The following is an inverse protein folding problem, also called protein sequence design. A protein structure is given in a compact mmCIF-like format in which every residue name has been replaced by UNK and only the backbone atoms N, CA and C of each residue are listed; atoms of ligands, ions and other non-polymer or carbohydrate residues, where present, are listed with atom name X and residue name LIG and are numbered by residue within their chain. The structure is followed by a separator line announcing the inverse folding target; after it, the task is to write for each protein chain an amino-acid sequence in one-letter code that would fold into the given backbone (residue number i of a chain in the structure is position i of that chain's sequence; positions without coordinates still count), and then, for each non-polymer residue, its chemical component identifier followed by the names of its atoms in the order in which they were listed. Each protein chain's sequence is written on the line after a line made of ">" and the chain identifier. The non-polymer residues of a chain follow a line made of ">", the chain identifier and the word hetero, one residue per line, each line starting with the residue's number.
data_IF_495391880931
#
_entry.id   IF_495391880931
#
_cell.length_a   1.000
_cell.length_b   1.000
_cell.length_c   1.000
_cell.angle_alpha   90.00
_cell.angle_beta   90.00
_cell.angle_gamma   90.00
#
_symmetry.space_group_name_H-M   'P 1'
#
loop_
_entity.id
_entity.type
_entity.pdbx_description
1 polymer ?
#
# COMPACT_ATOMS: atom_id res chain seq x y z
N UNK A 1 -12.25 15.21 -24.09
CA UNK A 1 -12.56 13.30 -24.85
C UNK A 1 -10.82 12.75 -24.58
N UNK A 2 -12.08 11.59 -23.60
CA UNK A 2 -11.26 10.28 -23.13
C UNK A 2 -10.55 9.27 -24.00
N UNK A 3 -9.52 9.24 -24.45
CA UNK A 3 -8.87 7.67 -25.19
C UNK A 3 -9.20 6.78 -24.69
N UNK A 4 -8.93 5.33 -24.91
CA UNK A 4 -8.43 4.37 -24.54
C UNK A 4 -6.93 4.53 -23.75
N UNK A 5 -7.22 3.60 -22.78
CA UNK A 5 -5.99 3.63 -22.07
C UNK A 5 -5.34 2.37 -22.02
N UNK A 6 -4.16 2.02 -22.30
CA UNK A 6 -3.77 1.03 -22.55
C UNK A 6 -1.91 0.67 -21.73
N UNK A 7 -2.34 -0.56 -20.59
CA UNK A 7 -1.47 -0.31 -19.72
C UNK A 7 -0.07 -1.87 -20.21
N UNK A 8 0.82 -1.88 -19.88
CA UNK A 8 1.61 -2.83 -20.11
C UNK A 8 2.55 -3.33 -18.57
N UNK A 9 1.77 -4.84 -18.21
CA UNK A 9 2.18 -4.86 -17.04
C UNK A 9 3.39 -6.25 -16.60
N UNK A 10 4.59 -6.57 -17.26
CA UNK A 10 5.53 -7.60 -17.38
C UNK A 10 5.55 -8.22 -15.46
N UNK A 11 5.50 -9.32 -15.69
CA UNK A 11 5.82 -9.69 -14.01
C UNK A 11 7.01 -10.97 -14.33
N UNK A 12 7.69 -10.90 -13.23
CA UNK A 12 8.73 -12.01 -13.39
C UNK A 12 8.77 -12.49 -11.83
N UNK A 13 8.75 -13.71 -11.70
CA UNK A 13 8.92 -14.47 -10.41
C UNK A 13 10.03 -15.71 -10.17
N UNK A 14 10.82 -15.73 -9.43
CA UNK A 14 12.13 -16.19 -8.98
C UNK A 14 11.96 -16.95 -7.64
N UNK A 15 11.89 -18.55 -7.16
CA UNK A 15 11.89 -19.79 -5.83
C UNK A 15 13.57 -20.00 -5.88
N UNK A 16 14.44 -19.44 -5.76
CA UNK A 16 15.70 -19.96 -5.95
C UNK A 16 15.92 -21.17 -4.22
N UNK A 17 15.09 -20.94 -3.43
CA UNK A 17 14.61 -21.61 -2.79
C UNK A 17 13.15 -22.43 -2.65
N UNK A 18 12.94 -23.35 -1.88
CA UNK A 18 11.32 -23.69 -1.38
C UNK A 18 10.85 -22.70 -0.32
N UNK A 19 12.06 -22.17 0.61
CA UNK A 19 10.98 -21.00 1.30
C UNK A 19 11.54 -19.89 0.76
N UNK A 20 11.56 -19.54 0.24
CA UNK A 20 12.05 -18.23 -0.62
C UNK A 20 11.88 -17.65 -2.06
N UNK A 21 11.41 -17.05 -1.93
CA UNK A 21 10.25 -16.45 -3.38
C UNK A 21 10.31 -14.64 -3.82
N UNK A 22 11.24 -14.64 -4.38
CA UNK A 22 11.05 -13.21 -5.24
C UNK A 22 10.02 -12.56 -6.16
N UNK A 23 9.83 -11.73 -6.06
CA UNK A 23 8.80 -11.21 -7.63
C UNK A 23 8.90 -9.55 -8.09
N UNK A 24 9.06 -9.00 -8.92
CA UNK A 24 8.95 -8.14 -9.26
C UNK A 24 8.45 -7.38 -10.51
N UNK A 25 7.25 -6.89 -10.92
CA UNK A 25 6.55 -6.10 -11.48
C UNK A 25 6.66 -4.84 -11.80
N UNK A 26 5.91 -3.99 -12.92
CA UNK A 26 5.82 -3.02 -13.15
C UNK A 26 4.87 -3.01 -14.23
N UNK A 27 4.21 -1.71 -14.08
CA UNK A 27 2.94 -0.86 -14.57
C UNK A 27 3.60 0.21 -15.54
N UNK A 28 3.27 -0.03 -16.76
CA UNK A 28 3.36 1.30 -17.58
C UNK A 28 1.71 1.60 -18.45
N UNK A 29 1.70 3.11 -18.64
CA UNK A 29 0.73 3.55 -19.62
C UNK A 29 1.56 3.64 -21.24
N UNK A 30 1.22 2.95 -22.40
CA UNK A 30 1.69 3.27 -23.30
C UNK A 30 0.77 4.05 -24.22
N UNK A 31 -0.14 4.92 -23.80
CA UNK A 31 -0.96 5.44 -24.60
C UNK A 31 -0.89 6.95 -24.10
N UNK A 32 0.05 8.07 -24.82
CA UNK A 32 0.04 9.29 -24.04
C UNK A 32 -0.97 10.26 -24.31
N UNK A 33 -1.20 11.21 -23.30
CA UNK A 33 -2.59 12.19 -23.18
C UNK A 33 -3.71 11.25 -23.27
N UNK A 34 -4.15 10.39 -22.65
CA UNK A 34 -5.22 9.69 -23.24
C UNK A 34 -6.44 9.89 -21.82
N UNK A 35 -5.86 10.52 -20.91
CA UNK A 35 -6.72 11.49 -19.99
C UNK A 35 -5.83 12.55 -18.73
N UNK A 36 -6.44 13.45 -18.33
CA UNK A 36 -5.41 14.62 -17.54
C UNK A 36 -6.46 16.14 -17.59
N UNK A 37 -6.23 16.66 -16.68
CA UNK A 37 -7.04 18.05 -16.42
C UNK A 37 -6.21 19.03 -17.17
N UNK A 38 -6.93 20.40 -16.80
CA UNK A 38 -5.93 21.47 -17.93
C UNK A 38 -5.22 22.32 -16.39
N UNK A 39 -4.55 22.83 -16.13
CA UNK A 39 -3.61 24.00 -15.05
C UNK A 39 -4.44 25.04 -14.93
N UNK A 40 -4.00 25.74 -14.15
CA UNK A 40 -4.39 27.45 -13.73
C UNK A 40 -3.73 27.99 -14.56
N UNK A 41 -3.02 27.49 -15.43
CA UNK A 41 -2.03 28.31 -16.39
C UNK A 41 -2.69 28.12 -17.64
N UNK A 42 -3.52 26.89 -18.23
CA UNK A 42 -3.91 26.48 -19.01
C UNK A 42 -3.34 25.42 -19.89
N UNK A 43 -2.67 25.13 -19.37
CA UNK A 43 -1.68 24.04 -19.81
C UNK A 43 -2.10 22.56 -19.14
N UNK A 44 -2.61 21.48 -20.28
CA UNK A 44 -2.68 20.19 -20.39
C UNK A 44 -1.83 19.70 -19.56
N UNK A 45 -2.60 19.53 -18.21
CA UNK A 45 -1.33 17.99 -17.22
C UNK A 45 -1.88 16.60 -17.78
N UNK A 46 -0.96 15.45 -18.66
CA UNK A 46 -1.47 14.05 -18.96
C UNK A 46 -1.11 13.25 -17.17
N UNK A 47 -2.01 12.56 -16.53
CA UNK A 47 -2.50 11.98 -15.54
C UNK A 47 -2.47 10.86 -16.23
N UNK A 48 -2.25 10.29 -17.58
CA UNK A 48 -2.18 8.90 -17.66
C UNK A 48 -0.84 8.27 -18.15
N UNK A 49 0.15 9.41 -18.07
CA UNK A 49 1.34 9.44 -17.85
C UNK A 49 1.94 8.79 -16.09
N UNK A 50 1.59 7.05 -15.67
CA UNK A 50 2.07 7.02 -15.06
C UNK A 50 3.25 5.48 -15.26
N UNK A 51 4.10 5.25 -13.98
CA UNK A 51 4.68 4.38 -14.33
C UNK A 51 4.53 3.21 -12.88
N UNK A 52 4.68 2.30 -12.88
CA UNK A 52 4.79 1.69 -11.05
C UNK A 52 5.68 1.07 -11.42
N UNK A 53 6.77 0.43 -10.38
CA UNK A 53 6.84 -0.39 -9.98
C UNK A 53 6.98 -1.65 -8.89
N UNK A 54 6.89 -2.74 -8.59
CA UNK A 54 6.81 -3.55 -7.51
C UNK A 54 7.38 -4.52 -7.52
N UNK A 55 7.82 -4.84 -6.13
CA UNK A 55 8.93 -6.00 -5.83
C UNK A 55 8.35 -6.39 -4.13
N UNK A 56 8.10 -7.85 -4.36
CA UNK A 56 7.44 -8.72 -3.21
C UNK A 56 8.79 -9.79 -3.17
N UNK A 57 8.99 -9.87 -1.60
CA UNK A 57 9.85 -11.23 -1.27
C UNK A 57 9.46 -11.49 0.24
N UNK A 58 8.82 -13.23 -0.02
CA UNK A 58 8.36 -13.93 1.16
C UNK A 58 9.76 -14.72 0.93
N UNK A 59 9.57 -14.66 2.75
CA UNK A 59 10.26 -16.50 3.27
C UNK A 59 9.63 -16.90 4.02
N UNK A 60 9.10 -18.75 3.82
CA UNK A 60 8.25 -19.49 4.19
C UNK A 60 8.74 -20.24 5.23
N UNK A 61 9.56 -19.69 6.46
CA UNK A 61 9.86 -21.02 7.46
C UNK A 61 9.37 -21.92 7.41
N UNK A 62 7.64 -22.16 7.28
CA UNK A 62 7.08 -23.25 7.20
C UNK A 62 6.87 -24.44 6.19
N UNK A 63 8.08 -23.84 5.31
CA UNK A 63 8.60 -24.99 4.71
C UNK A 63 9.56 -26.03 5.56
N UNK A 64 10.47 -25.53 6.42
CA UNK A 64 11.69 -26.44 6.97
C UNK A 64 10.65 -26.60 8.48
N UNK A 65 10.11 -25.58 9.04
CA UNK A 65 9.27 -26.01 10.10
C UNK A 65 8.09 -25.87 10.13
N UNK A 66 7.14 -26.56 9.62
CA UNK A 66 5.82 -26.80 10.04
C UNK A 66 4.72 -26.35 10.68
N UNK A 67 5.64 -26.51 12.11
CA UNK A 67 4.87 -26.50 13.45
C UNK A 67 4.87 -25.16 13.91
N UNK A 68 6.54 -24.26 13.46
CA UNK A 68 6.73 -23.25 14.23
C UNK A 68 7.62 -22.17 13.52
N UNK A 69 7.67 -22.50 12.03
CA UNK A 69 8.25 -21.41 11.49
C UNK A 69 7.46 -20.36 11.07
N UNK A 70 8.15 -19.19 10.82
CA UNK A 70 7.82 -17.75 10.67
C UNK A 70 7.81 -17.53 8.71
N UNK A 71 6.66 -16.69 8.57
CA UNK A 71 6.62 -15.79 7.72
C UNK A 71 6.76 -14.76 7.52
N UNK A 72 7.96 -14.50 6.61
CA UNK A 72 8.28 -12.80 6.67
C UNK A 72 7.96 -12.42 5.05
N UNK A 73 6.98 -11.33 4.63
CA UNK A 73 6.91 -10.78 3.63
C UNK A 73 7.94 -9.51 3.92
N UNK A 74 8.09 -8.75 2.50
CA UNK A 74 8.17 -7.72 2.24
C UNK A 74 7.75 -7.42 1.29
N UNK A 75 7.25 -5.98 1.00
CA UNK A 75 6.62 -5.58 -0.57
C UNK A 75 7.03 -4.37 -0.77
N UNK A 76 7.65 -4.01 -1.59
CA UNK A 76 8.00 -2.41 -2.11
C UNK A 76 7.23 -2.07 -3.42
N UNK A 77 6.80 -0.97 -3.35
CA UNK A 77 5.95 -0.26 -4.51
C UNK A 77 6.75 1.34 -4.66
N UNK A 78 6.68 1.77 -5.98
CA UNK A 78 7.17 2.77 -6.40
C UNK A 78 6.36 2.96 -7.64
N UNK A 79 5.78 4.79 -7.81
CA UNK A 79 4.85 5.49 -8.53
C UNK A 79 5.78 6.54 -8.86
N UNK A 80 5.82 6.73 -10.42
CA UNK A 80 6.24 7.30 -11.29
C UNK A 80 5.43 8.37 -11.81
N UNK A 81 4.76 9.43 -11.63
CA UNK A 81 3.68 10.16 -12.59
C UNK A 81 4.24 11.93 -12.48
N UNK A 82 3.24 12.19 -13.73
CA UNK A 82 4.10 13.57 -14.01
C UNK A 82 3.97 14.64 -12.59
N UNK A 83 3.00 14.64 -11.45
CA UNK A 83 2.57 15.56 -10.32
C UNK A 83 3.04 15.13 -9.03
N UNK A 84 3.57 13.00 -9.35
CA UNK A 84 3.47 12.35 -8.09
C UNK A 84 4.23 11.24 -7.74
N UNK A 85 4.75 11.26 -7.39
CA UNK A 85 5.64 10.42 -6.72
C UNK A 85 5.55 9.65 -5.53
N UNK A 86 5.51 8.38 -5.67
CA UNK A 86 4.91 7.45 -4.06
C UNK A 86 6.05 6.25 -4.12
N UNK A 87 6.19 6.24 -2.76
CA UNK A 87 7.11 4.72 -2.64
C UNK A 87 6.52 3.85 -0.74
N UNK A 88 6.13 3.45 -1.59
CA UNK A 88 5.78 2.42 -0.42
C UNK A 88 6.59 0.84 -0.04
N UNK A 89 6.73 1.23 1.10
CA UNK A 89 7.40 -0.13 1.58
C UNK A 89 6.99 -1.35 3.02
N UNK A 90 6.60 -2.20 2.94
CA UNK A 90 6.07 -2.87 3.91
C UNK A 90 6.39 -4.46 4.29
N UNK A 91 7.09 -4.29 5.38
CA UNK A 91 7.11 -5.68 6.30
C UNK A 91 6.07 -6.35 6.99
N UNK A 92 5.49 -7.43 6.66
CA UNK A 92 5.51 -8.23 8.03
C UNK A 92 5.62 -10.04 8.40
N UNK A 93 5.93 -10.26 9.90
CA UNK A 93 5.93 -11.46 10.16
C UNK A 93 4.87 -11.93 10.73
N UNK A 94 4.64 -13.24 10.21
CA UNK A 94 3.65 -14.17 10.41
C UNK A 94 4.11 -15.83 11.36
N UNK A 95 3.54 -15.51 12.55
CA UNK A 95 3.78 -16.44 13.43
C UNK A 95 2.57 -17.56 14.06
N UNK A 96 2.52 -18.63 14.11
CA UNK A 96 1.32 -19.06 14.57
C UNK A 96 0.22 -18.39 13.80
N UNK A 97 -0.76 -18.12 14.55
CA UNK A 97 -1.81 -16.93 14.76
C UNK A 97 -1.88 -15.34 14.73
N UNK A 98 -0.37 -14.85 15.08
CA UNK A 98 -0.21 -13.84 15.27
C UNK A 98 0.49 -12.79 14.06
N UNK A 99 0.25 -11.61 13.90
CA UNK A 99 0.70 -10.95 12.40
C UNK A 99 1.54 -9.78 13.34
N UNK A 100 2.75 -9.81 12.98
CA UNK A 100 3.07 -7.71 13.50
C UNK A 100 3.61 -7.19 11.92
N UNK A 101 3.29 -6.17 11.38
CA UNK A 101 3.39 -5.83 10.55
C UNK A 101 3.84 -4.38 10.72
N UNK A 102 4.75 -3.57 9.36
CA UNK A 102 5.21 -2.12 9.66
C UNK A 102 5.20 -1.61 8.39
N UNK A 103 4.35 -0.57 8.11
CA UNK A 103 4.00 -0.25 6.76
C UNK A 103 4.97 1.37 6.79
N UNK A 104 6.21 1.89 5.69
CA UNK A 104 6.24 3.19 5.42
C UNK A 104 6.03 3.59 3.99
N UNK A 105 5.21 4.70 3.92
CA UNK A 105 4.72 5.56 2.68
C UNK A 105 5.75 6.61 2.85
N UNK A 106 6.11 7.05 2.03
CA UNK A 106 6.27 8.52 1.14
C UNK A 106 6.40 9.05 -0.04
N UNK A 107 5.00 9.95 -0.11
CA UNK A 107 4.73 10.41 -1.06
C UNK A 107 4.78 12.10 -1.44
N UNK A 108 5.26 12.48 -2.64
CA UNK A 108 5.18 13.73 -2.69
C UNK A 108 4.62 13.89 -4.21
N UNK A 109 3.72 15.11 -3.87
CA UNK A 109 3.16 15.65 -4.56
C UNK A 109 3.04 17.26 -4.85
N UNK A 110 3.55 17.73 -6.29
CA UNK A 110 3.97 18.47 -6.93
C UNK A 110 2.95 19.71 -7.29
N UNK A 111 1.69 18.75 -7.79
CA UNK A 111 0.66 19.61 -7.94
C UNK A 111 -0.74 18.83 -7.75
N UNK A 112 -1.58 19.87 -7.34
CA UNK A 112 -3.01 18.70 -6.59
C UNK A 112 -3.69 18.81 -7.77
N UNK A 113 -4.93 17.96 -8.45
CA UNK A 113 -5.68 18.01 -9.61
C UNK A 113 -7.13 18.47 -9.46
N UNK A 114 -6.82 19.34 -8.21
CA UNK A 114 -8.57 19.41 -7.74
C UNK A 114 -9.41 18.77 -7.81
N UNK A 115 -9.15 18.14 -6.74
CA UNK A 115 -10.38 16.91 -5.73
C UNK A 115 -10.29 17.57 -4.45
N UNK A 116 -11.65 18.46 -4.74
CA UNK A 116 -11.27 19.00 -2.92
C UNK A 116 -11.89 18.23 -2.02
N UNK A 117 -10.93 17.49 -1.09
CA UNK A 117 -11.70 16.62 -0.08
C UNK A 117 -12.76 17.37 0.45
N UNK A 118 -13.68 16.56 1.13
CA UNK A 118 -14.35 17.02 2.24
C UNK A 118 -14.23 16.83 3.27
N UNK A 119 -13.08 17.81 4.46
CA UNK A 119 -12.86 17.19 5.94
C UNK A 119 -12.00 16.23 6.35
N UNK A 120 -12.64 14.90 5.49
CA UNK A 120 -12.30 13.59 6.01
C UNK A 120 -10.67 12.94 4.98
N UNK A 121 -10.35 13.57 4.53
CA UNK A 121 -8.72 13.13 3.51
C UNK A 121 -7.67 13.90 4.56
N UNK A 122 -6.89 12.52 4.43
CA UNK A 122 -5.55 13.09 5.07
C UNK A 122 -4.66 13.68 4.34
N UNK A 123 -4.28 13.37 3.06
CA UNK A 123 -3.79 14.14 1.90
C UNK A 123 -4.35 14.91 1.30
N UNK A 124 -4.54 16.58 1.58
CA UNK A 124 -5.41 17.10 0.96
C UNK A 124 -4.71 18.62 -0.24
N UNK A 125 -3.54 18.39 0.34
CA UNK A 125 -2.62 18.92 -0.63
C UNK A 125 -1.62 19.25 -0.97
N UNK A 126 -0.53 19.78 -1.87
CA UNK A 126 0.64 19.80 -2.43
C UNK A 126 1.68 19.62 -1.19
N UNK A 127 2.50 18.71 -1.27
CA UNK A 127 4.05 18.74 -0.35
C UNK A 127 4.20 17.01 -0.27
N UNK A 128 5.04 16.96 0.48
CA UNK A 128 5.81 15.55 0.76
C UNK A 128 5.39 15.39 2.50
N UNK A 129 4.97 13.84 1.94
CA UNK A 129 3.93 13.48 2.95
C UNK A 129 4.69 11.67 3.53
N UNK A 130 5.19 11.79 4.82
CA UNK A 130 5.56 10.60 5.30
C UNK A 130 4.41 9.90 6.16
N UNK A 131 4.44 8.40 6.12
CA UNK A 131 3.38 8.21 6.43
C UNK A 131 4.29 6.58 7.61
N UNK A 132 4.12 6.59 8.67
CA UNK A 132 4.81 5.08 9.60
C UNK A 132 3.69 4.42 9.84
N UNK A 133 3.11 3.50 9.88
CA UNK A 133 2.25 1.92 10.55
C UNK A 133 2.73 1.02 11.11
N UNK A 134 2.20 1.12 11.68
CA UNK A 134 2.44 -0.43 12.94
C UNK A 134 1.65 -1.13 12.56
N UNK A 135 1.66 -2.31 12.80
CA UNK A 135 0.04 -2.96 12.63
C UNK A 135 -0.12 -4.12 13.35
N UNK A 136 -1.05 -4.72 14.10
CA UNK A 136 -0.92 -6.35 14.54
C UNK A 136 -2.02 -7.02 14.75
N UNK A 137 -1.83 -8.51 14.38
CA UNK A 137 -3.00 -8.79 13.91
C UNK A 137 -3.20 -10.22 14.83
N UNK A 138 -4.14 -10.92 15.54
CA UNK A 138 -4.31 -12.24 15.61
C UNK A 138 -5.67 -12.99 15.16
N UNK A 139 -5.31 -14.17 14.92
CA UNK A 139 -6.74 -15.13 14.47
C UNK A 139 -7.18 -15.98 15.62
N UNK A 140 -7.95 -16.26 16.27
CA UNK A 140 -9.01 -17.09 16.98
C UNK A 140 -10.00 -17.90 15.72
N UNK A 141 -9.37 -18.94 15.60
CA UNK A 141 -9.78 -20.19 15.24
C UNK A 141 -10.39 -21.24 15.29
N UNK A 142 -11.53 -21.59 14.77
CA UNK A 142 -12.37 -22.55 15.28
C UNK A 142 -13.33 -21.93 16.37
N UNK A 143 -13.77 -20.84 16.56
CA UNK A 143 -14.86 -20.49 17.70
C UNK A 143 -15.99 -20.84 17.47
N UNK A 144 -16.32 -20.83 19.22
CA UNK A 144 -17.71 -21.65 19.75
C UNK A 144 -17.40 -22.83 19.05
N UNK A 145 -16.24 -23.62 18.82
CA UNK A 145 -16.46 -25.23 18.61
C UNK A 145 -16.88 -25.48 16.83
N UNK A 146 -16.83 -24.16 16.23
CA UNK A 146 -17.50 -24.54 14.90
C UNK A 146 -16.32 -24.43 14.19
N UNK A 147 -16.00 -25.31 13.13
CA UNK A 147 -14.95 -25.80 12.13
C UNK A 147 -15.15 -24.50 11.02
N UNK A 148 -13.76 -24.38 10.78
CA UNK A 148 -13.81 -23.02 9.61
C UNK A 148 -14.40 -21.62 10.19
N UNK A 149 -15.35 -21.58 11.35
CA UNK A 149 -15.36 -20.30 11.54
C UNK A 149 -14.62 -19.48 12.72
N UNK A 150 -13.77 -18.45 11.82
CA UNK A 150 -12.35 -17.64 12.35
C UNK A 150 -12.57 -16.19 12.83
N UNK A 151 -12.15 -15.67 13.72
CA UNK A 151 -12.20 -14.10 14.03
C UNK A 151 -11.22 -13.88 13.87
N UNK A 152 -10.75 -12.47 13.09
CA UNK A 152 -9.05 -11.87 13.13
C UNK A 152 -9.81 -10.66 13.80
N UNK A 153 -8.90 -10.37 14.88
CA UNK A 153 -8.44 -9.18 15.72
C UNK A 153 -7.61 -8.21 15.30
N UNK A 154 -7.37 -7.41 14.21
CA UNK A 154 -6.70 -6.77 13.98
C UNK A 154 -6.69 -4.92 14.60
N UNK A 155 -5.24 -4.25 15.27
CA UNK A 155 -5.11 -2.74 15.35
C UNK A 155 -3.95 -1.97 14.75
N UNK A 156 -3.98 -1.04 14.90
CA UNK A 156 -3.26 -0.34 13.94
C UNK A 156 -3.23 0.83 14.54
N UNK A 157 -1.56 1.58 14.24
CA UNK A 157 -1.08 2.60 14.35
C UNK A 157 -0.76 3.41 13.45
N UNK A 158 -0.80 5.20 13.23
CA UNK A 158 -0.16 5.54 11.87
C UNK A 158 0.60 7.06 12.33
N UNK A 159 1.25 7.65 12.14
CA UNK A 159 1.66 8.56 12.05
C UNK A 159 2.23 9.25 10.66
N UNK A 160 1.24 10.39 10.54
CA UNK A 160 1.76 11.10 9.47
C UNK A 160 2.59 12.38 9.87
N UNK A 161 3.74 12.76 8.96
CA UNK A 161 4.14 13.60 9.11
C UNK A 161 4.46 14.42 7.44
N UNK A 162 4.16 15.84 7.29
CA UNK A 162 4.53 16.30 6.04
C UNK A 162 4.99 17.37 6.11
N UNK A 163 5.43 17.97 5.18
CA UNK A 163 6.36 19.02 4.63
C UNK A 163 5.46 20.29 3.99
N UNK A 164 3.67 19.90 4.02
CA UNK A 164 2.70 20.12 3.35
C UNK A 164 2.49 22.41 3.59
N UNK A 165 1.43 22.71 2.80
CA UNK A 165 0.96 24.02 3.47
C UNK A 165 0.34 24.01 4.53
N UNK A 166 0.93 24.57 5.34
CA UNK A 166 0.09 25.14 6.99
C UNK A 166 -0.84 24.92 6.82
N UNK A 167 -2.23 24.59 6.10
CA UNK A 167 -3.47 25.47 6.29
C UNK A 167 -3.92 24.52 7.93
N UNK A 168 -3.59 23.81 8.15
CA UNK A 168 -4.08 22.47 8.92
C UNK A 168 -2.92 22.54 10.37
N UNK A 169 -2.60 23.55 10.98
CA UNK A 169 -1.81 23.88 11.79
C UNK A 169 -0.89 22.97 12.57
N UNK A 170 -0.76 21.68 12.21
CA UNK A 170 -0.12 20.61 13.06
C UNK A 170 1.40 19.75 11.73
N UNK A 171 2.12 19.73 11.54
CA UNK A 171 3.07 19.68 10.67
C UNK A 171 2.87 17.46 11.33
N UNK A 172 1.96 17.22 11.87
CA UNK A 172 2.07 15.96 12.24
C UNK A 172 1.03 15.13 12.74
N UNK A 173 0.57 14.69 12.30
CA UNK A 173 -1.35 14.17 12.50
C UNK A 173 -0.98 12.64 13.03
N UNK A 174 -1.97 12.09 13.68
CA UNK A 174 -1.64 10.68 13.89
C UNK A 174 -3.29 9.70 14.28
N UNK A 175 -3.30 8.50 13.78
CA UNK A 175 -4.53 7.48 13.38
C UNK A 175 -4.10 6.33 13.82
N UNK A 176 -5.34 6.04 14.91
CA UNK A 176 -5.46 4.50 15.72
C UNK A 176 -6.88 3.93 14.89
N UNK A 177 -6.79 2.49 15.20
CA UNK A 177 -8.30 2.04 15.18
C UNK A 177 -7.95 0.26 14.92
N UNK A 178 -9.15 -0.59 15.32
CA UNK A 178 -9.02 -1.65 15.26
C UNK A 178 -10.26 -2.30 14.54
N UNK A 179 -9.94 -3.31 13.82
CA UNK A 179 -10.82 -4.36 13.01
C UNK A 179 -11.03 -5.49 13.30
N UNK A 180 -12.19 -5.87 13.61
CA UNK A 180 -12.89 -7.26 13.33
C UNK A 180 -13.18 -7.41 12.54
N UNK A 181 -12.68 -8.89 11.83
CA UNK A 181 -13.12 -9.54 10.60
C UNK A 181 -14.10 -10.52 11.10
N UNK A 182 -14.90 -11.44 10.58
CA UNK A 182 -15.44 -12.70 10.86
C UNK A 182 -15.58 -13.44 9.39
N UNK A 183 -15.06 -14.79 9.15
CA UNK A 183 -14.76 -15.25 7.90
C UNK A 183 -15.31 -17.07 8.30
N UNK A 184 -15.97 -17.36 7.49
CA UNK A 184 -16.51 -18.57 7.65
C UNK A 184 -16.26 -19.35 6.41
N UNK A 185 -15.49 -20.43 6.30
CA UNK A 185 -15.52 -21.26 4.59
C UNK A 185 -16.58 -22.59 4.56
N UNK A 186 -17.61 -22.40 3.93
CA UNK A 186 -18.49 -23.55 3.58
C UNK A 186 -17.53 -24.85 2.86
#
# INVERSE_FOLDING_TARGET
>A
QQKNVAYLRPVIAWSPTEEFTVSAAMEANVVNNAYGYTDSKGNFVDQSDRTGYGMSMTWNGLKTDPDNGIVVNLNTAYLDANNEKDFTAGINALWKRFELGYIYAHNKIDEFSGVVCDNDCWIDDEGTYTIHTIHASYQFANVMDMENFNIYLGTYYSILDSDGDKKHGDDTDDRYGARVRFKYFF
#
